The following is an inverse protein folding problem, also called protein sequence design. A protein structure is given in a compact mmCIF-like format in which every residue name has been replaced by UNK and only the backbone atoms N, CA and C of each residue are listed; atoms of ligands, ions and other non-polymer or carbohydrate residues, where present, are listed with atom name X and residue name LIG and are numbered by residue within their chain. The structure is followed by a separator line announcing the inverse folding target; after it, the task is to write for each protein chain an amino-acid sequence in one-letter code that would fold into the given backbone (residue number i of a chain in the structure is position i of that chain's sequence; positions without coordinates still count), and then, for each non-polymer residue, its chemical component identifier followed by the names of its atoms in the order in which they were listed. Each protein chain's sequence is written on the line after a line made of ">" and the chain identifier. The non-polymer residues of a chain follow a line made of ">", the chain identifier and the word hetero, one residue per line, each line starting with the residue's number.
data_IF_768342087456
#
_entry.id   IF_768342087456
#
_cell.length_a   1.000
_cell.length_b   1.000
_cell.length_c   1.000
_cell.angle_alpha   90.00
_cell.angle_beta   90.00
_cell.angle_gamma   90.00
#
_symmetry.space_group_name_H-M   'P 1'
#
loop_
_entity.id
_entity.type
_entity.pdbx_description
1 polymer ?
#
# COMPACT_ATOMS: atom_id res chain seq x y z
N UNK A 1 -26.60 0.54 -14.72
CA UNK A 1 -26.30 1.00 -13.37
C UNK A 1 -26.34 -0.15 -12.59
N UNK A 2 -24.97 -1.43 -13.40
CA UNK A 2 -25.11 -2.90 -12.50
C UNK A 2 -25.07 -2.96 -11.18
N UNK A 3 -25.55 -3.11 -10.01
CA UNK A 3 -25.04 -3.29 -8.89
C UNK A 3 -25.20 -4.87 -8.63
N UNK A 4 -23.51 -4.48 -9.09
CA UNK A 4 -22.45 -6.18 -8.77
C UNK A 4 -22.14 -5.67 -7.71
N UNK A 5 -22.23 -6.56 -6.68
CA UNK A 5 -21.53 -6.47 -5.50
C UNK A 5 -19.93 -6.21 -5.23
N UNK A 6 -19.14 -5.55 -4.75
CA UNK A 6 -17.75 -5.14 -4.15
C UNK A 6 -17.51 -6.88 -3.95
N UNK A 7 -15.87 -6.85 -4.86
CA UNK A 7 -15.01 -7.97 -5.05
C UNK A 7 -14.39 -7.68 -3.54
N UNK A 8 -14.70 -9.20 -2.81
CA UNK A 8 -13.79 -9.14 -1.32
C UNK A 8 -13.23 -8.04 -1.03
N UNK A 9 -13.24 -7.41 0.28
CA UNK A 9 -11.96 -5.88 0.24
C UNK A 9 -12.17 -4.80 -0.18
N UNK A 10 -13.58 -4.70 -0.72
CA UNK A 10 -13.63 -3.68 -1.12
C UNK A 10 -15.25 -2.61 -0.24
N UNK A 11 -15.15 -1.91 0.23
CA UNK A 11 -16.21 -1.82 1.51
C UNK A 11 -17.55 -1.47 0.62
N UNK A 12 -18.91 -2.08 1.25
CA UNK A 12 -20.06 -1.86 0.06
C UNK A 12 -21.10 -0.38 0.50
N UNK A 13 -20.90 0.72 1.00
CA UNK A 13 -20.77 1.94 1.39
C UNK A 13 -19.87 2.51 1.87
N UNK A 14 -20.15 4.10 1.33
CA UNK A 14 -18.84 5.15 1.87
C UNK A 14 -19.78 5.74 3.27
N UNK A 15 -18.82 5.34 4.13
CA UNK A 15 -19.28 5.90 5.22
C UNK A 15 -18.88 7.64 5.51
N UNK A 16 -20.31 8.83 5.49
CA UNK A 16 -19.35 10.12 5.49
C UNK A 16 -18.37 10.00 6.90
N UNK A 17 -17.81 10.80 7.04
CA UNK A 17 -16.49 11.46 8.04
C UNK A 17 -17.09 11.39 9.14
N UNK A 18 -16.85 10.43 10.05
CA UNK A 18 -17.53 10.86 11.64
C UNK A 18 -18.45 9.83 11.35
N UNK A 19 -19.56 9.41 11.15
CA UNK A 19 -20.45 8.47 11.14
C UNK A 19 -19.97 7.46 11.31
N UNK A 20 -19.28 6.55 11.22
CA UNK A 20 -18.45 5.23 11.09
C UNK A 20 -17.63 5.50 12.67
N UNK A 21 -18.31 4.72 13.73
CA UNK A 21 -17.36 4.59 15.17
C UNK A 21 -15.76 4.13 14.69
N UNK A 22 -15.12 5.21 15.07
CA UNK A 22 -13.59 4.24 15.31
C UNK A 22 -13.10 4.87 13.44
N UNK A 23 -11.66 5.54 13.41
CA UNK A 23 -10.66 5.65 12.20
C UNK A 23 -10.09 4.39 11.66
N UNK A 24 -10.55 3.21 12.57
CA UNK A 24 -10.04 2.10 12.21
C UNK A 24 -10.38 1.37 11.27
N UNK A 25 -12.02 0.76 11.15
CA UNK A 25 -12.16 -0.11 10.65
C UNK A 25 -12.81 0.13 9.19
N UNK A 26 -13.01 1.14 8.70
CA UNK A 26 -13.83 1.47 7.00
C UNK A 26 -13.14 2.11 6.14
N UNK A 27 -12.68 1.42 5.41
CA UNK A 27 -12.05 2.69 3.99
C UNK A 27 -10.25 2.20 4.36
N UNK A 28 -9.27 1.60 5.36
CA UNK A 28 -8.30 1.05 5.12
C UNK A 28 -8.00 0.19 4.05
N UNK A 29 -7.13 0.39 2.95
CA UNK A 29 -6.33 -0.80 2.12
C UNK A 29 -5.85 -1.93 3.09
N UNK A 30 -6.30 -3.09 3.32
CA UNK A 30 -5.80 -4.49 3.52
C UNK A 30 -4.14 -4.16 3.78
N UNK A 31 -3.25 -4.07 5.11
CA UNK A 31 -1.80 -3.95 4.87
C UNK A 31 -1.67 -4.90 3.89
N UNK A 32 -1.17 -4.32 2.84
CA UNK A 32 -0.56 -5.44 1.43
C UNK A 32 -1.62 -5.41 0.51
N UNK A 33 -2.64 -3.92 0.40
CA UNK A 33 -3.33 -3.65 -1.10
C UNK A 33 -4.39 -4.79 -1.05
N UNK A 34 -4.72 -4.87 -2.78
CA UNK A 34 -5.87 -5.65 -3.10
C UNK A 34 -5.90 -7.17 -3.30
N UNK A 35 -6.51 -7.89 -2.62
CA UNK A 35 -6.11 -9.56 -2.41
C UNK A 35 -6.00 -9.80 -4.24
N UNK A 36 -6.96 -9.53 -4.79
CA UNK A 36 -6.66 -9.62 -6.47
C UNK A 36 -6.00 -8.63 -7.35
N UNK A 37 -5.07 -8.92 -7.27
CA UNK A 37 -4.51 -7.46 -7.91
C UNK A 37 -4.84 -7.24 -9.83
N UNK A 38 -5.06 -6.18 -9.89
CA UNK A 38 -5.37 -5.20 -11.08
C UNK A 38 -4.36 -6.32 -12.28
N UNK A 39 -4.91 -6.53 -13.39
CA UNK A 39 -3.73 -7.29 -14.23
C UNK A 39 -3.70 -6.49 -15.24
N UNK A 40 -2.47 -6.88 -15.75
CA UNK A 40 -1.58 -5.76 -16.70
C UNK A 40 -1.81 -6.85 -17.86
N UNK A 41 -2.06 -6.40 -19.06
CA UNK A 41 -0.95 -7.62 -20.29
C UNK A 41 0.13 -7.59 -20.32
N UNK A 42 0.64 -8.08 -21.62
CA UNK A 42 1.99 -8.49 -21.61
C UNK A 42 2.65 -7.14 -21.87
N UNK A 43 2.22 -5.59 -22.90
CA UNK A 43 2.90 -4.91 -23.00
C UNK A 43 2.91 -3.82 -22.53
N UNK A 44 1.70 -3.50 -20.86
CA UNK A 44 1.92 -3.09 -20.22
C UNK A 44 2.87 -3.35 -18.95
N UNK A 45 2.62 -4.92 -18.92
CA UNK A 45 4.02 -5.43 -17.98
C UNK A 45 4.95 -5.09 -18.56
N UNK A 46 5.84 -5.25 -19.82
CA UNK A 46 6.83 -4.80 -20.17
C UNK A 46 7.45 -2.94 -20.14
N UNK A 47 6.16 -2.16 -19.96
CA UNK A 47 6.38 -1.39 -19.89
C UNK A 47 6.73 -1.07 -18.53
N UNK A 48 5.80 -1.22 -17.36
CA UNK A 48 5.92 -1.09 -15.96
C UNK A 48 7.90 -1.80 -15.37
N UNK A 49 8.01 -3.06 -16.00
CA UNK A 49 9.05 -3.01 -15.88
C UNK A 49 10.30 -2.14 -16.51
N UNK A 50 10.54 -1.75 -17.70
CA UNK A 50 10.97 -1.01 -18.45
C UNK A 50 11.36 0.34 -17.17
N UNK A 51 10.10 1.02 -17.12
CA UNK A 51 9.58 1.94 -16.06
C UNK A 51 10.60 1.63 -14.92
N UNK A 52 10.31 0.88 -14.14
CA UNK A 52 10.80 0.22 -12.79
C UNK A 52 12.70 0.36 -12.68
N UNK A 53 12.94 -0.51 -14.47
CA UNK A 53 14.83 -0.62 -14.45
C UNK A 53 15.02 1.12 -14.82
N UNK A 54 13.82 1.93 -15.32
CA UNK A 54 14.55 3.64 -15.57
C UNK A 54 14.60 4.47 -14.16
N UNK A 55 13.62 4.07 -13.65
CA UNK A 55 13.38 5.01 -12.10
C UNK A 55 14.63 4.88 -11.45
N UNK A 56 14.96 2.97 -11.13
CA UNK A 56 16.03 2.28 -10.22
C UNK A 56 16.68 1.57 -11.55
N UNK A 57 18.23 2.15 -11.48
CA UNK A 57 18.73 1.86 -12.94
C UNK A 57 19.84 0.31 -12.02
N UNK A 58 19.58 -0.80 -12.42
CA UNK A 58 20.43 -1.79 -12.55
C UNK A 58 21.66 -1.70 -11.74
N UNK A 59 22.23 -2.06 -10.51
CA UNK A 59 23.40 -2.41 -9.73
C UNK A 59 24.04 -3.32 -9.50
N UNK A 60 24.93 -3.67 -9.57
CA UNK A 60 25.57 -5.44 -9.53
C UNK A 60 25.56 -5.59 -7.81
N UNK A 61 25.20 -4.57 -6.91
CA UNK A 61 24.99 -4.58 -5.54
C UNK A 61 23.69 -4.86 -5.06
N UNK A 62 22.55 -4.15 -5.79
CA UNK A 62 21.44 -4.24 -5.91
C UNK A 62 20.20 -5.08 -6.52
N UNK A 63 19.32 -5.57 -6.09
CA UNK A 63 18.35 -6.53 -6.48
C UNK A 63 17.36 -5.28 -8.22
N UNK A 64 17.64 -5.85 -9.53
CA UNK A 64 17.04 -5.49 -10.49
C UNK A 64 15.77 -4.96 -10.07
N UNK A 65 15.47 -3.69 -10.19
CA UNK A 65 13.70 -3.00 -9.88
C UNK A 65 12.84 -4.24 -10.57
N UNK A 66 13.00 -4.39 -11.78
CA UNK A 66 11.86 -5.39 -12.67
C UNK A 66 11.71 -7.10 -12.13
N UNK A 67 12.51 -7.24 -11.31
CA UNK A 67 13.40 -8.50 -10.87
C UNK A 67 12.92 -8.93 -9.84
N UNK A 68 11.98 -8.24 -9.11
CA UNK A 68 11.60 -8.72 -7.78
C UNK A 68 10.50 -8.25 -7.47
N UNK A 69 9.50 -8.21 -8.65
CA UNK A 69 8.15 -8.62 -8.84
C UNK A 69 6.68 -7.12 -8.56
N UNK A 70 7.48 -6.05 -8.93
CA UNK A 70 6.78 -4.80 -8.69
C UNK A 70 5.83 -4.85 -9.62
N UNK A 71 5.29 -4.95 -11.04
CA UNK A 71 4.15 -5.39 -11.36
C UNK A 71 2.58 -5.74 -10.74
N UNK A 72 2.97 -7.19 -9.93
CA UNK A 72 1.99 -7.77 -9.21
C UNK A 72 1.55 -6.24 -8.11
N UNK A 73 2.90 -6.09 -7.33
CA UNK A 73 3.07 -4.66 -6.38
C UNK A 73 2.02 -3.47 -6.74
N UNK A 74 2.12 -3.07 -8.27
CA UNK A 74 1.25 -1.93 -8.87
C UNK A 74 0.22 -2.29 -8.81
N UNK A 75 0.06 -4.02 -9.17
CA UNK A 75 -1.58 -4.29 -9.69
C UNK A 75 -2.15 -3.99 -8.16
N UNK A 76 -2.23 -4.14 -6.97
CA UNK A 76 -2.43 -4.55 -5.55
C UNK A 76 -2.84 -2.59 -5.16
N UNK A 77 -2.78 -2.06 -5.86
CA UNK A 77 -2.09 -0.47 -5.20
C UNK A 77 -2.91 0.70 -6.54
N UNK A 78 -3.38 -0.11 -7.59
CA UNK A 78 -3.91 0.55 -8.89
C UNK A 78 -5.54 0.26 -8.40
N UNK A 79 -6.47 1.69 -7.86
CA UNK A 79 -7.81 1.49 -7.94
C UNK A 79 -8.64 0.69 -9.14
N UNK A 80 -9.35 -0.52 -9.04
CA UNK A 80 -10.16 -0.97 -9.86
C UNK A 80 -11.18 -0.30 -10.29
N UNK A 81 -11.45 -0.43 -12.08
CA UNK A 81 -12.87 0.54 -12.51
C UNK A 81 -13.57 0.24 -12.29
N UNK A 82 -14.69 1.62 -12.30
CA UNK A 82 -15.81 1.37 -11.32
C UNK A 82 -15.28 1.76 -9.91
N UNK A 83 -14.61 1.73 -8.79
CA UNK A 83 -14.15 1.96 -7.73
C UNK A 83 -13.65 3.31 -7.32
N UNK A 84 -14.39 4.20 -6.40
CA UNK A 84 -13.58 5.13 -6.06
C UNK A 84 -12.13 5.20 -5.64
N UNK A 85 -11.62 6.00 -6.03
CA UNK A 85 -9.87 6.09 -5.00
C UNK A 85 -10.26 6.68 -3.92
N UNK A 86 -9.40 6.06 -3.06
CA UNK A 86 -9.44 6.89 -1.95
C UNK A 86 -7.68 6.71 -1.75
N UNK A 87 -6.70 6.30 -1.98
CA UNK A 87 -5.52 6.36 -1.55
C UNK A 87 -4.40 6.76 -2.38
N UNK A 88 -2.94 6.98 -1.50
CA UNK A 88 -1.87 7.78 -2.64
C UNK A 88 -1.66 5.83 -3.42
N UNK A 89 -1.34 6.53 -4.29
CA UNK A 89 -0.89 7.68 -5.41
C UNK A 89 -1.91 8.21 -6.16
N UNK A 90 -3.34 7.67 -5.88
CA UNK A 90 -4.75 7.79 -6.27
C UNK A 90 -4.51 7.41 -7.80
N UNK A 91 -4.02 6.10 -8.20
CA UNK A 91 -4.28 5.68 -9.40
C UNK A 91 -5.64 4.80 -9.59
N UNK A 92 -5.85 4.92 -10.88
CA UNK A 92 -7.16 4.15 -11.14
C UNK A 92 -6.94 3.49 -12.76
N UNK A 93 -7.53 2.45 -12.68
CA UNK A 93 -7.48 1.23 -13.64
C UNK A 93 -7.16 1.59 -15.01
N UNK A 94 -8.24 2.37 -15.14
CA UNK A 94 -8.60 2.64 -16.69
C UNK A 94 -7.54 3.53 -17.66
N UNK A 95 -7.52 4.96 -16.72
CA UNK A 95 -6.61 6.12 -16.88
C UNK A 95 -5.13 5.43 -16.78
N UNK A 96 -4.60 4.75 -15.42
CA UNK A 96 -3.14 3.97 -15.39
C UNK A 96 -3.05 3.26 -16.55
N UNK A 97 -3.77 2.34 -17.28
CA UNK A 97 -3.57 1.59 -18.22
C UNK A 97 -3.32 2.05 -19.36
N UNK A 98 -4.27 3.46 -19.40
CA UNK A 98 -4.45 4.21 -20.71
C UNK A 98 -3.13 4.67 -21.13
N UNK A 99 -2.40 5.22 -19.76
CA UNK A 99 -1.31 5.99 -19.42
C UNK A 99 -0.43 4.87 -19.90
N UNK A 100 0.18 3.39 -19.54
CA UNK A 100 0.42 2.61 -19.98
C UNK A 100 0.48 2.43 -21.31
N UNK A 101 -0.57 2.24 -22.01
CA UNK A 101 -0.68 2.34 -23.40
C UNK A 101 0.07 3.06 -24.29
N UNK A 102 -0.05 4.76 -24.03
CA UNK A 102 0.64 5.62 -24.63
C UNK A 102 1.95 5.69 -24.74
N UNK A 103 2.92 5.28 -23.66
CA UNK A 103 4.27 4.52 -23.25
C UNK A 103 4.55 3.47 -24.62
N UNK A 104 3.53 2.60 -24.30
CA UNK A 104 3.31 1.35 -25.29
C UNK A 104 4.74 0.54 -25.12
N UNK A 105 4.91 -0.56 -26.53
CA UNK A 105 5.93 -1.25 -26.52
C UNK A 105 7.71 -0.28 -26.93
N UNK A 106 7.23 0.74 -27.81
CA UNK A 106 8.08 1.75 -27.76
C UNK A 106 9.07 2.05 -27.09
N UNK A 107 8.37 2.46 -26.07
CA UNK A 107 9.04 2.70 -24.63
C UNK A 107 10.06 1.56 -24.03
N UNK A 108 8.66 0.54 -23.77
CA UNK A 108 9.56 -0.53 -23.33
C UNK A 108 10.79 -1.24 -24.54
N UNK A 109 11.07 -1.15 -25.55
CA UNK A 109 11.79 -1.76 -26.76
C UNK A 109 13.23 -0.79 -26.57
N UNK A 110 12.87 0.65 -26.15
CA UNK A 110 13.68 1.87 -26.24
C UNK A 110 15.14 0.99 -25.37
N UNK A 111 16.01 1.93 -25.24
CA UNK A 111 17.67 1.81 -24.83
C UNK A 111 17.64 2.86 -23.56
N UNK A 112 18.14 2.60 -22.52
CA UNK A 112 18.23 3.55 -21.58
C UNK A 112 17.59 5.04 -21.69
N UNK A 113 18.58 5.44 -22.41
CA UNK A 113 18.76 7.11 -22.94
C UNK A 113 17.26 7.02 -23.04
N UNK A 114 16.80 6.69 -24.03
CA UNK A 114 15.45 7.15 -24.82
C UNK A 114 14.43 6.98 -23.51
N UNK A 115 14.25 5.56 -22.53
CA UNK A 115 13.54 5.67 -21.51
C UNK A 115 13.44 7.01 -20.71
N UNK A 116 14.83 7.51 -20.15
CA UNK A 116 15.17 8.17 -19.65
C UNK A 116 14.34 9.53 -19.72
N UNK A 117 14.69 9.78 -21.54
CA UNK A 117 14.27 11.04 -21.69
C UNK A 117 12.84 10.99 -21.95
N UNK A 118 11.88 10.18 -22.35
CA UNK A 118 10.62 9.67 -21.68
C UNK A 118 10.34 10.06 -20.90
N UNK A 119 10.93 9.68 -19.70
CA UNK A 119 10.41 9.29 -18.25
C UNK A 119 10.53 11.02 -18.02
N UNK A 120 11.66 11.45 -18.41
CA UNK A 120 11.93 12.95 -17.92
C UNK A 120 11.10 14.13 -18.42
N UNK A 121 10.41 13.64 -19.74
CA UNK A 121 9.94 14.37 -20.10
C UNK A 121 8.39 14.54 -19.83
N UNK A 122 7.09 13.57 -19.13
CA UNK A 122 6.48 13.04 -18.44
C UNK A 122 6.38 13.82 -17.09
N UNK A 123 8.01 13.74 -16.05
CA UNK A 123 7.88 14.59 -15.26
C UNK A 123 7.71 15.90 -15.64
N UNK A 124 8.42 16.59 -16.28
CA UNK A 124 8.74 18.27 -16.96
C UNK A 124 7.20 18.77 -17.01
N UNK A 125 6.62 18.07 -17.78
CA UNK A 125 5.16 18.26 -18.05
C UNK A 125 4.03 17.85 -17.37
N UNK A 126 4.48 17.59 -15.93
CA UNK A 126 3.58 17.43 -14.71
C UNK A 126 2.81 16.19 -15.30
N UNK A 127 2.96 15.39 -15.57
CA UNK A 127 1.86 13.97 -16.18
C UNK A 127 1.14 13.10 -14.57
N UNK A 128 0.31 13.37 -14.29
CA UNK A 128 0.03 12.31 -13.16
C UNK A 128 0.54 11.14 -13.26
N UNK A 129 0.83 10.41 -14.62
CA UNK A 129 1.13 9.36 -14.63
C UNK A 129 2.69 8.86 -14.20
N UNK A 130 3.38 10.32 -14.05
CA UNK A 130 4.83 10.10 -13.45
C UNK A 130 5.03 10.23 -12.22
N UNK A 131 4.38 10.89 -11.37
CA UNK A 131 3.82 10.21 -9.72
C UNK A 131 3.71 9.01 -9.42
N UNK A 132 2.52 8.53 -10.10
CA UNK A 132 1.98 7.38 -9.72
C UNK A 132 2.89 6.33 -10.07
N UNK A 133 3.76 6.28 -11.24
CA UNK A 133 4.57 5.40 -11.35
C UNK A 133 5.96 5.47 -10.06
N UNK A 134 6.80 6.61 -9.91
CA UNK A 134 7.71 6.94 -9.41
C UNK A 134 6.83 6.30 -7.75
N UNK A 135 6.02 6.68 -7.48
CA UNK A 135 5.78 6.62 -6.06
C UNK A 135 5.21 4.61 -5.90
N UNK A 136 4.98 4.16 -7.08
CA UNK A 136 4.89 2.98 -6.69
C UNK A 136 6.29 2.03 -7.64
N UNK A 137 6.95 2.38 -7.83
CA UNK A 137 8.19 1.41 -7.64
C UNK A 137 8.89 1.89 -6.63
N UNK A 138 8.90 2.95 -6.26
CA UNK A 138 9.83 3.17 -4.91
C UNK A 138 9.20 2.80 -3.67
N UNK A 139 7.96 2.87 -3.69
CA UNK A 139 7.18 1.56 -2.43
C UNK A 139 7.46 0.38 -2.85
N UNK A 140 7.19 -0.27 -3.72
CA UNK A 140 6.73 -1.47 -4.35
C UNK A 140 8.87 -1.85 -4.25
N UNK A 141 9.50 -1.64 -4.45
CA UNK A 141 11.07 -1.91 -4.64
C UNK A 141 11.36 -2.57 -3.21
N UNK A 142 10.81 -0.83 -2.59
CA UNK A 142 11.85 -1.06 -1.07
C UNK A 142 11.30 -1.62 0.28
N UNK A 143 9.95 -2.16 0.03
CA UNK A 143 8.99 -2.90 0.64
C UNK A 143 9.42 -4.64 0.59
N UNK A 144 10.45 -4.52 -0.71
CA UNK A 144 10.53 -6.55 -0.76
C UNK A 144 11.79 -6.49 0.34
N UNK A 145 11.66 -8.02 0.88
CA UNK A 145 12.62 -8.16 1.70
C UNK A 145 13.97 -8.63 0.69
N UNK A 146 14.38 -8.77 -0.53
CA UNK A 146 15.56 -8.90 -0.82
C UNK A 146 16.00 -7.70 -0.51
N UNK A 147 15.45 -6.71 -1.09
CA UNK A 147 16.25 -5.25 -1.06
C UNK A 147 16.60 -4.55 0.15
N UNK A 148 15.78 -4.92 1.21
CA UNK A 148 15.95 -5.21 2.54
C UNK A 148 17.30 -5.27 2.62
N UNK A 149 17.73 -6.70 2.56
CA UNK A 149 18.58 -8.01 2.91
C UNK A 149 19.82 -7.08 1.91
N UNK A 150 19.28 -6.54 1.23
CA UNK A 150 20.35 -5.54 0.44
C UNK A 150 20.83 -4.50 1.12
N UNK A 151 20.24 -3.76 1.50
CA UNK A 151 20.39 -1.96 2.47
C UNK A 151 21.26 -3.04 3.56
N UNK A 152 21.02 -3.90 4.05
CA UNK A 152 21.66 -4.35 5.66
C UNK A 152 23.06 -4.60 4.71
N UNK A 153 23.52 -5.41 4.34
CA UNK A 153 24.61 -5.42 3.37
C UNK A 153 25.66 -4.41 3.04
N UNK A 154 24.67 -3.51 2.32
CA UNK A 154 25.68 -2.77 1.23
C UNK A 154 25.41 -1.19 1.97
N UNK A 155 24.72 -0.69 3.03
CA UNK A 155 25.11 0.62 3.76
C UNK A 155 25.32 0.05 4.74
N UNK A 156 26.30 0.71 5.36
CA UNK A 156 26.93 0.63 6.74
C UNK A 156 25.91 1.32 7.56
N UNK A 157 25.13 2.14 7.19
CA UNK A 157 23.48 3.09 8.26
C UNK A 157 22.50 2.02 8.18
N UNK A 158 22.63 1.38 7.16
CA UNK A 158 21.63 0.55 6.70
C UNK A 158 21.42 -1.54 7.65
N UNK A 159 22.80 -1.62 8.51
CA UNK A 159 22.84 -2.91 9.12
C UNK A 159 21.54 -3.46 9.96
N UNK A 160 21.11 -2.33 10.61
CA UNK A 160 19.45 -2.32 11.91
C UNK A 160 18.68 -2.30 11.30
N UNK A 161 18.31 -2.34 9.61
CA UNK A 161 17.22 -2.40 9.01
C UNK A 161 16.83 -3.55 9.23
N UNK A 162 15.36 -3.64 9.00
CA UNK A 162 14.84 -5.18 9.30
C UNK A 162 13.12 -4.60 8.42
N UNK A 163 12.85 -3.68 7.51
CA UNK A 163 11.02 -3.57 7.15
C UNK A 163 10.00 -3.05 8.57
N UNK A 164 9.18 -2.34 7.77
CA UNK A 164 8.61 -2.31 8.85
C UNK A 164 7.83 -3.65 9.64
N UNK A 165 7.58 -3.52 11.05
CA UNK A 165 7.23 -2.37 11.86
C UNK A 165 8.33 -1.85 12.96
N UNK A 166 9.81 -1.85 12.72
CA UNK A 166 11.10 -1.10 13.42
C UNK A 166 11.36 -0.41 13.98
N UNK A 167 12.09 0.10 14.89
CA UNK A 167 13.59 -1.39 15.18
C UNK A 167 12.96 -2.45 16.23
N UNK A 168 12.42 -2.33 16.48
CA UNK A 168 11.69 -3.76 17.56
C UNK A 168 10.03 -4.59 17.00
N UNK A 169 9.76 -4.19 16.04
CA UNK A 169 8.24 -4.76 15.20
C UNK A 169 7.49 -4.34 16.58
N UNK A 170 6.51 -4.41 16.34
CA UNK A 170 5.52 -5.07 17.79
C UNK A 170 6.20 -5.16 18.88
N UNK A 171 7.40 -5.54 19.44
CA UNK A 171 7.55 -6.08 20.81
C UNK A 171 7.45 -5.57 21.71
N UNK A 172 7.35 -4.39 21.28
CA UNK A 172 6.87 -2.70 22.55
C UNK A 172 5.40 -2.80 22.80
N UNK A 173 4.45 -3.32 21.73
CA UNK A 173 3.44 -3.02 21.92
C UNK A 173 2.40 -4.21 21.94
N UNK A 174 2.80 -5.48 21.63
CA UNK A 174 2.25 -6.82 21.86
C UNK A 174 3.18 -7.57 22.86
N UNK A 175 2.80 -6.66 24.39
CA UNK A 175 3.04 -7.52 25.86
C UNK A 175 2.58 -8.98 25.21
N UNK A 176 3.45 -10.23 25.70
CA UNK A 176 3.03 -11.66 25.73
C UNK A 176 1.81 -11.34 26.28
N UNK A 177 0.47 -11.70 25.87
CA UNK A 177 -0.36 -12.84 26.59
C UNK A 177 0.06 -13.66 27.49
N UNK A 178 0.25 -13.28 28.29
CA UNK A 178 0.83 -14.61 29.40
C UNK A 178 -0.41 -14.50 30.62
N UNK A 179 0.24 -15.66 31.25
CA UNK A 179 -1.19 -16.11 32.28
C UNK A 179 -1.26 -15.44 33.20
N UNK A 180 -0.57 -14.49 33.42
CA UNK A 180 -0.47 -13.62 34.21
C UNK A 180 -1.61 -12.37 34.11
N UNK A 181 -1.16 -11.99 32.82
CA UNK A 181 -2.43 -10.69 32.14
C UNK A 181 -3.59 -11.20 31.81
N UNK A 182 -3.54 -12.98 31.58
CA UNK A 182 -4.90 -13.40 31.23
C UNK A 182 -5.77 -13.80 32.60
N UNK A 183 -4.92 -13.97 33.51
CA UNK A 183 -5.80 -13.93 34.87
C UNK A 183 -6.09 -12.59 35.54
N UNK A 184 -5.29 -11.76 35.21
CA UNK A 184 -5.85 -9.75 35.94
C UNK A 184 -7.25 -9.66 35.08
N UNK A 185 -7.18 -10.59 34.11
CA UNK A 185 -8.10 -9.40 32.89
C UNK A 185 -9.45 -10.28 33.33
N UNK A 186 -9.32 -12.10 33.61
CA UNK A 186 -10.73 -12.67 34.00
C UNK A 186 -10.99 -11.93 35.27
N UNK A 187 -10.05 -11.00 36.15
CA UNK A 187 -10.35 -10.86 37.99
C UNK A 187 -10.88 -9.16 37.24
N UNK A 188 -10.53 -8.65 36.58
CA UNK A 188 -11.92 -7.61 36.54
C UNK A 188 -12.46 -7.17 35.19
N UNK A 189 -12.71 -8.33 34.26
CA UNK A 189 -13.36 -7.86 33.17
C UNK A 189 -13.64 -8.83 33.23
N UNK A 190 -15.26 -9.62 32.97
CA UNK A 190 -16.28 -10.76 32.57
C UNK A 190 -16.66 -10.12 31.22
N UNK A 191 -17.14 -11.06 30.12
CA UNK A 191 -17.91 -10.66 28.99
C UNK A 191 -19.56 -10.44 29.39
N UNK A 192 -19.86 -9.15 28.64
CA UNK A 192 -21.23 -8.93 29.45
C UNK A 192 -22.17 -9.14 28.16
N UNK A 193 -23.17 -9.54 28.05
CA UNK A 193 -24.18 -9.80 26.37
C UNK A 193 -24.71 -8.67 26.14
N UNK A 194 -24.64 -8.23 24.93
CA UNK A 194 -24.96 -7.14 24.59
C UNK A 194 -26.26 -6.07 25.52
N UNK A 195 -27.19 -7.56 25.56
CA UNK A 195 -27.91 -6.65 26.34
C UNK A 195 -28.27 -6.62 27.51
N UNK A 196 -27.07 -6.96 28.37
CA UNK A 196 -26.90 -6.16 29.35
C UNK A 196 -26.07 -5.40 29.38
N UNK A 197 -25.67 -4.81 28.63
CA UNK A 197 -24.89 -3.07 28.66
C UNK A 197 -25.62 -2.24 29.51
N UNK A 198 -25.21 -1.57 30.65
CA UNK A 198 -26.10 -0.47 31.48
C UNK A 198 -25.44 0.57 30.78
N UNK A 199 -26.37 1.84 30.21
CA UNK A 199 -25.22 2.72 30.04
C UNK A 199 -25.25 3.82 31.69
N UNK A 200 -23.76 4.20 31.52
CA UNK A 200 -23.06 4.89 32.48
C UNK A 200 -23.35 6.24 32.70
N UNK A 201 -24.23 6.21 33.70
CA UNK A 201 -24.78 8.00 34.09
C UNK A 201 -23.77 8.76 34.69
N UNK A 202 -23.24 9.92 33.86
CA UNK A 202 -22.66 10.74 33.55
C UNK A 202 -22.87 12.27 34.16
N UNK A 203 -24.34 12.32 34.88
CA UNK A 203 -24.95 13.67 35.70
C UNK A 203 -24.52 13.76 36.54
N UNK A 204 -22.94 13.18 37.50
CA UNK A 204 -22.08 13.31 38.39
C UNK A 204 -21.05 13.76 37.85
N UNK A 205 -20.72 13.94 36.29
CA UNK A 205 -19.15 14.56 35.79
C UNK A 205 -19.28 15.91 35.63
N UNK A 206 -18.65 16.62 36.03
CA UNK A 206 -18.14 17.94 36.15
C UNK A 206 -17.12 18.18 35.86
N UNK A 207 -17.22 18.84 33.99
CA UNK A 207 -16.02 18.97 33.20
C UNK A 207 -15.24 20.51 34.14
N UNK A 208 -14.50 20.62 34.26
CA UNK A 208 -13.37 21.66 34.69
C UNK A 208 -12.76 22.36 32.93
N UNK A 209 -13.02 23.81 33.22
CA UNK A 209 -13.21 24.57 31.99
C UNK A 209 -11.87 25.67 32.55
#
# INVERSE_FOLDING_TARGET
>A
MNDAPAPFGAPAETANPGEAGGFFETGRPRIGGLLDPVRFDGTQTAVLNAVADTIIPPDPRWPTASEVGLVTFVGRYVTPSGYRNKHFPFAEEDEFKAGLDRLGRSFADGDADARTEAIGAMETAGDPLFEQLRALVYYGYYSRPVVTLAINRNLPAGRDYHGPPLPYGYLQTTEPWDEELLTQAQENGSYLETADVVRVDLSQLSWTT
#
